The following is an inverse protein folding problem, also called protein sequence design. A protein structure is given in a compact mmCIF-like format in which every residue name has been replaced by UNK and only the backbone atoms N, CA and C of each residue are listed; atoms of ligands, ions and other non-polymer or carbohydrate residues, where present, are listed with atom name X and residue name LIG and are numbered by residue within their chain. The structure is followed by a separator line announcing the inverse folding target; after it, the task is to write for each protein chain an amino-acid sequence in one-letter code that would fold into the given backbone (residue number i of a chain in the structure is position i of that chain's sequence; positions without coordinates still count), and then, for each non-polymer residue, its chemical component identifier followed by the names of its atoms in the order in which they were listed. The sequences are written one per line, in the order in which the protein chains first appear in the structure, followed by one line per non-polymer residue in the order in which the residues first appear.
data_IF_352346749954
#
_entry.id   IF_352346749954
#
_cell.length_a   1.000
_cell.length_b   1.000
_cell.length_c   1.000
_cell.angle_alpha   90.00
_cell.angle_beta   90.00
_cell.angle_gamma   90.00
#
_symmetry.space_group_name_H-M   'P 1'
#
loop_
_entity.id
_entity.type
_entity.pdbx_description
1 polymer ?
#
# COMPACT_ATOMS: atom_id res chain seq x y z
N UNK A 1 2.78 -15.60 -16.54
CA UNK A 1 3.65 -16.13 -16.30
C UNK A 1 3.84 -16.69 -15.00
N UNK A 2 4.69 -17.50 -14.90
CA UNK A 2 4.38 -18.44 -13.56
C UNK A 2 5.08 -18.08 -12.66
N UNK A 3 5.11 -18.93 -11.29
CA UNK A 3 5.34 -18.64 -10.27
C UNK A 3 7.38 -18.92 -10.09
N UNK A 4 7.43 -20.03 -10.79
CA UNK A 4 8.50 -20.19 -11.32
C UNK A 4 9.37 -18.82 -11.98
N UNK A 5 8.85 -18.82 -12.89
CA UNK A 5 9.55 -17.36 -13.61
C UNK A 5 9.54 -16.06 -13.26
N UNK A 6 8.95 -16.03 -12.30
CA UNK A 6 8.28 -14.65 -11.17
C UNK A 6 9.76 -15.22 -9.86
N UNK A 7 9.86 -16.09 -9.75
CA UNK A 7 11.05 -16.27 -9.08
C UNK A 7 12.76 -16.25 -9.47
N UNK A 8 12.75 -16.63 -10.60
CA UNK A 8 13.78 -16.49 -11.66
C UNK A 8 14.01 -15.05 -11.62
N UNK A 9 13.24 -14.15 -12.35
CA UNK A 9 13.13 -12.90 -11.95
C UNK A 9 13.65 -12.38 -10.99
N UNK A 10 12.99 -12.58 -10.11
CA UNK A 10 13.16 -11.54 -8.93
C UNK A 10 14.32 -12.15 -7.91
N UNK A 11 14.82 -13.68 -8.11
CA UNK A 11 16.24 -14.44 -7.65
C UNK A 11 15.77 -14.35 -6.62
N UNK A 12 15.09 -14.63 -5.73
CA UNK A 12 14.31 -15.01 -4.66
C UNK A 12 13.30 -16.12 -4.79
N UNK A 13 12.81 -16.81 -3.35
CA UNK A 13 11.73 -17.85 -3.46
C UNK A 13 10.51 -16.90 -3.15
N UNK A 14 9.46 -17.10 -3.53
CA UNK A 14 8.62 -16.60 -2.73
C UNK A 14 7.86 -16.75 -1.78
N UNK A 15 8.02 -17.94 -1.04
CA UNK A 15 7.72 -18.72 -0.05
C UNK A 15 8.53 -18.46 1.20
N UNK A 16 9.59 -17.80 0.90
CA UNK A 16 10.82 -17.47 2.14
C UNK A 16 10.90 -15.93 2.25
N UNK A 17 10.15 -14.98 1.74
CA UNK A 17 9.68 -14.11 2.28
C UNK A 17 9.68 -14.01 3.56
N UNK A 18 10.55 -12.87 4.16
CA UNK A 18 10.06 -12.94 5.67
C UNK A 18 8.57 -12.11 5.85
N UNK A 19 8.29 -12.95 6.73
CA UNK A 19 7.02 -11.93 7.97
C UNK A 19 7.78 -11.83 8.95
N UNK A 20 7.04 -10.52 9.02
CA UNK A 20 7.20 -10.10 10.72
C UNK A 20 6.09 -9.23 10.90
N UNK A 21 5.47 -8.88 12.47
CA UNK A 21 4.57 -8.23 12.71
C UNK A 21 4.32 -6.52 12.35
N UNK A 22 3.11 -6.18 12.18
CA UNK A 22 3.41 -4.93 11.51
C UNK A 22 4.12 -3.62 12.26
N UNK A 23 3.71 -3.75 14.19
CA UNK A 23 4.77 -3.30 14.76
C UNK A 23 5.78 -3.50 14.50
N UNK A 24 6.81 -4.26 13.83
CA UNK A 24 8.01 -4.81 14.19
C UNK A 24 8.75 -4.19 12.83
N UNK A 25 7.55 -3.94 12.12
CA UNK A 25 7.94 -3.32 10.19
C UNK A 25 7.66 -1.99 10.62
N UNK A 26 7.31 -0.90 11.65
CA UNK A 26 7.29 0.12 11.84
C UNK A 26 7.88 0.64 12.57
N UNK A 27 8.07 0.26 13.82
CA UNK A 27 8.86 0.27 14.93
C UNK A 27 10.01 1.47 14.91
N UNK A 28 10.50 1.09 13.73
CA UNK A 28 11.55 2.05 13.31
C UNK A 28 11.55 3.08 12.51
N UNK A 29 10.02 3.40 12.03
CA UNK A 29 10.16 4.16 10.87
C UNK A 29 8.67 5.65 11.92
N UNK A 30 8.59 5.15 13.22
CA UNK A 30 8.00 6.10 14.29
C UNK A 30 8.26 7.29 14.42
N UNK A 31 9.71 7.40 14.29
CA UNK A 31 10.65 8.35 14.30
C UNK A 31 10.91 9.20 13.22
N UNK A 32 10.37 9.33 12.34
CA UNK A 32 10.22 9.52 10.76
C UNK A 32 9.03 10.78 10.72
N UNK A 33 7.86 10.05 11.40
CA UNK A 33 7.21 10.65 11.20
C UNK A 33 7.07 12.05 12.27
N UNK A 34 7.66 12.07 13.61
CA UNK A 34 7.62 13.25 13.97
C UNK A 34 8.45 14.50 13.01
N UNK A 35 9.34 14.06 12.32
CA UNK A 35 11.03 14.96 11.15
C UNK A 35 10.12 15.13 10.46
N UNK A 36 8.77 14.16 9.76
CA UNK A 36 7.85 15.05 8.57
C UNK A 36 6.48 15.99 9.10
N UNK A 37 6.47 16.44 10.52
CA UNK A 37 6.26 17.30 10.97
C UNK A 37 4.49 16.76 11.13
N UNK A 38 3.96 15.29 10.96
CA UNK A 38 2.63 14.91 11.12
C UNK A 38 2.47 14.70 12.76
N UNK A 39 1.86 15.68 13.35
CA UNK A 39 1.67 15.42 14.91
C UNK A 39 0.86 14.07 15.35
N UNK A 40 1.21 13.48 16.37
CA UNK A 40 0.28 12.88 16.91
C UNK A 40 -1.28 13.41 16.95
N UNK A 41 -1.75 14.27 17.13
CA UNK A 41 -3.47 15.06 16.81
C UNK A 41 -3.50 14.82 15.18
N UNK A 42 -2.52 15.07 14.28
CA UNK A 42 -3.34 15.07 13.31
C UNK A 42 -3.43 13.74 12.25
N UNK A 43 -2.41 12.93 13.33
CA UNK A 43 -2.56 11.50 12.33
C UNK A 43 -3.90 11.00 13.63
N UNK A 44 -4.28 11.47 14.66
CA UNK A 44 -5.51 10.68 14.79
C UNK A 44 -6.44 11.49 14.32
N UNK A 45 -6.79 12.95 13.94
CA UNK A 45 -7.71 13.02 13.24
C UNK A 45 -8.09 12.20 11.68
N UNK A 46 -6.30 11.86 10.66
CA UNK A 46 -6.88 11.26 9.53
C UNK A 46 -7.57 9.52 10.08
N UNK A 47 -7.31 9.16 11.18
CA UNK A 47 -7.54 7.75 11.17
C UNK A 47 -9.13 7.83 11.27
N UNK A 48 -9.53 8.94 12.48
CA UNK A 48 -11.41 9.43 12.01
C UNK A 48 -11.55 9.51 10.55
N UNK A 49 -10.72 10.16 9.69
CA UNK A 49 -10.75 10.62 8.58
C UNK A 49 -11.21 9.45 7.18
N UNK A 50 -10.26 8.84 7.62
CA UNK A 50 -10.44 7.47 6.70
C UNK A 50 -11.35 6.50 6.89
N UNK A 51 -11.61 6.57 8.62
CA UNK A 51 -12.86 5.87 8.76
C UNK A 51 -13.83 6.15 7.87
N UNK A 52 -14.28 7.13 8.39
CA UNK A 52 -15.47 7.72 8.03
C UNK A 52 -15.71 7.67 6.22
N UNK A 53 -14.65 8.04 5.59
CA UNK A 53 -14.35 7.41 4.10
C UNK A 53 -14.82 6.07 3.74
N UNK A 54 -14.47 5.51 4.54
CA UNK A 54 -14.83 3.31 4.60
C UNK A 54 -16.13 3.88 4.44
N UNK A 55 -16.86 4.03 5.66
CA UNK A 55 -18.35 4.29 5.80
C UNK A 55 -18.77 4.85 5.15
N UNK A 56 -18.81 6.14 4.12
CA UNK A 56 -18.77 6.59 2.75
C UNK A 56 -19.25 5.36 1.54
N UNK A 57 -17.76 4.63 1.73
CA UNK A 57 -18.03 4.37 0.40
C UNK A 57 -19.26 2.83 0.95
N UNK A 58 -19.00 2.34 2.06
CA UNK A 58 -20.06 1.00 2.28
C UNK A 58 -21.62 1.76 2.09
N UNK A 59 -22.08 3.13 1.87
CA UNK A 59 -23.11 3.63 2.02
C UNK A 59 -23.42 3.57 0.09
N UNK A 60 -22.71 4.10 -0.23
CA UNK A 60 -22.91 4.52 -1.42
C UNK A 60 -22.93 2.68 -2.44
N UNK A 61 -21.69 1.68 -2.44
CA UNK A 61 -21.56 0.89 -2.70
C UNK A 61 -22.36 -0.70 -2.40
N UNK A 62 -22.16 -0.20 -1.10
CA UNK A 62 -22.62 -1.64 -0.32
C UNK A 62 -21.10 -2.17 0.22
N UNK A 63 -21.21 -3.27 1.38
CA UNK A 63 -20.07 -4.84 1.48
C UNK A 63 -19.64 -4.56 0.17
N UNK A 64 -18.11 -5.08 -0.23
CA UNK A 64 -17.80 -5.88 -1.16
C UNK A 64 -17.84 -6.90 -0.63
N UNK A 65 -18.78 -8.03 -1.26
CA UNK A 65 -18.73 -9.09 -0.47
C UNK A 65 -18.64 -10.27 -1.47
N UNK A 66 -17.87 -11.24 -1.79
CA UNK A 66 -18.49 -12.25 -2.99
C UNK A 66 -19.57 -12.75 -3.23
N UNK A 67 -20.02 -12.74 -1.81
CA UNK A 67 -21.57 -13.19 -2.20
C UNK A 67 -22.51 -12.66 -2.44
N UNK A 68 -21.99 -11.51 -3.22
CA UNK A 68 -22.77 -9.96 -4.29
C UNK A 68 -22.93 -10.82 -5.60
N UNK A 69 -23.61 -10.92 -6.13
CA UNK A 69 -22.88 -10.91 -7.73
C UNK A 69 -22.92 -9.91 -8.77
N UNK A 70 -22.98 -8.73 -8.02
CA UNK A 70 -22.30 -7.24 -8.59
C UNK A 70 -20.92 -6.95 -7.90
N UNK A 71 -20.37 -7.77 -7.13
CA UNK A 71 -18.90 -7.37 -6.87
C UNK A 71 -18.33 -7.93 -7.87
N UNK A 72 -17.19 -6.99 -7.94
CA UNK A 72 -16.09 -6.45 -9.03
C UNK A 72 -14.92 -6.48 -8.38
N UNK A 73 -13.89 -6.52 -9.24
CA UNK A 73 -12.95 -5.93 -8.59
C UNK A 73 -12.62 -4.18 -8.93
N UNK A 74 -13.21 -3.57 -9.49
CA UNK A 74 -13.30 -2.07 -9.59
C UNK A 74 -13.76 -2.17 -8.31
N UNK A 75 -15.05 -2.14 -7.82
CA UNK A 75 -15.50 -2.06 -5.91
C UNK A 75 -14.28 -2.28 -4.89
N UNK A 76 -13.14 -3.80 -5.29
CA UNK A 76 -11.81 -3.45 -4.48
C UNK A 76 -11.11 -1.95 -4.57
N UNK A 77 -11.07 -1.77 -5.87
CA UNK A 77 -10.08 -0.23 -6.60
C UNK A 77 -10.43 0.90 -5.34
N UNK A 78 -12.51 0.75 -5.59
CA UNK A 78 -12.64 2.19 -5.38
C UNK A 78 -12.79 2.02 -3.78
N UNK A 79 -12.96 1.08 -2.88
CA UNK A 79 -12.47 1.31 -1.10
C UNK A 79 -10.89 1.64 -1.41
N UNK A 80 -10.19 1.03 -1.56
CA UNK A 80 -8.79 1.38 -1.91
C UNK A 80 -8.71 2.63 -2.24
N UNK A 81 -9.50 3.09 -2.64
CA UNK A 81 -9.03 5.41 -2.85
C UNK A 81 -9.60 5.36 -2.31
N UNK A 82 -10.84 4.97 -1.50
CA UNK A 82 -11.48 5.60 -0.11
C UNK A 82 -10.70 5.93 1.04
N UNK A 83 -9.71 4.74 1.07
CA UNK A 83 -8.52 4.13 2.32
C UNK A 83 -7.80 5.72 1.97
N UNK A 84 -7.06 5.54 0.77
CA UNK A 84 -5.74 6.22 0.29
C UNK A 84 -5.96 7.63 -0.22
N UNK A 85 -7.02 7.85 -0.27
CA UNK A 85 -7.27 9.45 -0.81
C UNK A 85 -6.81 10.51 0.15
N UNK A 86 -6.98 10.36 1.49
CA UNK A 86 -7.65 11.62 2.74
C UNK A 86 -5.98 11.15 2.60
N UNK A 87 -5.05 10.44 3.31
CA UNK A 87 -3.60 9.87 3.11
C UNK A 87 -3.01 10.78 2.38
N UNK A 88 -2.76 10.37 1.23
CA UNK A 88 -2.46 11.19 -0.05
C UNK A 88 -2.72 12.83 -0.10
N UNK A 89 -3.64 13.19 0.55
CA UNK A 89 -4.12 14.30 0.47
C UNK A 89 -3.66 15.25 1.37
N UNK A 90 -3.26 14.30 2.90
CA UNK A 90 -2.77 14.82 4.00
C UNK A 90 -1.45 14.88 3.55
N UNK A 91 -0.90 14.15 3.28
CA UNK A 91 0.48 14.71 2.60
C UNK A 91 1.09 15.17 1.56
N UNK A 92 0.15 16.00 1.22
CA UNK A 92 0.14 16.90 -0.22
C UNK A 92 0.06 18.08 0.86
N UNK A 93 -0.63 18.81 1.53
CA UNK A 93 -0.54 19.13 2.47
C UNK A 93 0.46 19.83 3.27
N UNK A 94 1.33 18.99 3.89
CA UNK A 94 2.37 18.67 4.56
C UNK A 94 3.81 19.05 3.49
N UNK A 95 3.15 19.09 2.55
CA UNK A 95 4.68 19.71 1.55
C UNK A 95 5.28 18.77 0.52
N UNK A 96 5.04 17.44 1.16
CA UNK A 96 5.51 16.37 -0.21
C UNK A 96 4.29 16.30 -1.54
N UNK A 97 4.91 16.98 -2.70
CA UNK A 97 3.99 16.35 -3.87
C UNK A 97 4.10 14.98 -4.48
N UNK A 98 2.79 14.73 -3.77
CA UNK A 98 2.31 12.77 -4.15
C UNK A 98 1.78 13.04 -5.17
N UNK A 99 1.68 12.55 -6.37
CA UNK A 99 0.44 12.16 -7.06
C UNK A 99 0.06 10.36 -7.61
N UNK A 100 -1.23 10.14 -7.39
CA UNK A 100 -1.71 9.01 -7.91
C UNK A 100 -1.79 9.18 -8.79
N UNK A 101 -1.24 8.19 -9.41
CA UNK A 101 -2.04 7.19 -10.66
C UNK A 101 -2.50 6.06 -10.84
N UNK A 102 -3.70 5.71 -11.85
CA UNK A 102 -3.97 3.70 -11.81
C UNK A 102 -3.44 3.88 -12.97
N UNK A 103 -2.32 2.42 -13.26
CA UNK A 103 -2.13 2.15 -13.99
C UNK A 103 -2.95 0.29 -14.46
N UNK A 104 -3.01 0.30 -15.58
CA UNK A 104 -4.05 -1.08 -15.53
C UNK A 104 -2.90 -2.15 -15.61
N UNK A 105 -1.17 -2.03 -15.42
CA UNK A 105 -0.66 -3.00 -15.42
C UNK A 105 0.70 -2.00 -15.63
N UNK A 106 1.42 -2.39 -14.83
CA UNK A 106 3.00 -1.01 -14.32
C UNK A 106 3.74 -1.75 -14.91
N UNK A 107 3.68 -3.05 -15.52
CA UNK A 107 4.65 -3.67 -16.25
C UNK A 107 4.05 -5.50 -16.75
N UNK A 108 3.26 -5.39 -17.96
CA UNK A 108 3.20 -6.40 -18.82
C UNK A 108 3.08 -6.07 -20.60
N UNK A 109 4.21 -6.27 -21.22
CA UNK A 109 3.87 -6.45 -22.54
C UNK A 109 3.48 -7.69 -23.20
N UNK A 110 3.52 -8.78 -21.68
CA UNK A 110 2.82 -9.85 -22.54
C UNK A 110 1.57 -10.22 -21.54
N UNK A 111 -0.17 -9.78 -22.12
CA UNK A 111 -1.17 -9.23 -22.10
C UNK A 111 -1.58 -10.65 -21.32
N UNK A 112 -1.40 -11.72 -20.96
CA UNK A 112 -1.50 -12.86 -20.40
C UNK A 112 -2.06 -12.96 -18.37
N UNK A 113 -1.53 -11.55 -18.01
CA UNK A 113 -1.92 -11.92 -16.77
C UNK A 113 -2.38 -10.14 -16.40
N UNK A 114 -3.07 -9.64 -16.91
CA UNK A 114 -3.47 -8.16 -17.00
C UNK A 114 -4.56 -7.84 -15.48
N UNK A 115 -4.21 -7.64 -14.58
CA UNK A 115 -5.53 -7.42 -13.73
C UNK A 115 -6.07 -6.15 -14.02
N UNK A 116 -7.26 -5.57 -13.41
CA UNK A 116 -7.79 -4.06 -14.13
C UNK A 116 -6.96 -2.99 -13.29
N UNK A 117 -6.97 -2.78 -12.21
CA UNK A 117 -6.27 -1.67 -11.84
C UNK A 117 -5.01 -1.90 -10.50
N UNK A 118 -4.13 -1.43 -10.65
CA UNK A 118 -2.64 -1.05 -9.86
C UNK A 118 -2.48 0.23 -9.70
N UNK A 119 -2.32 0.75 -8.40
CA UNK A 119 -2.23 1.66 -7.63
C UNK A 119 -0.77 2.16 -7.93
N UNK A 120 -0.33 3.69 -8.39
CA UNK A 120 1.56 3.73 -8.27
C UNK A 120 1.01 4.93 -7.46
N UNK A 121 1.42 5.49 -6.36
CA UNK A 121 1.67 6.79 -5.86
C UNK A 121 3.29 6.80 -6.53
N UNK A 122 3.93 8.42 -7.23
CA UNK A 122 4.49 8.91 -7.40
C UNK A 122 4.84 10.09 -7.07
N UNK A 123 5.98 9.98 -5.99
CA UNK A 123 6.91 11.47 -5.63
C UNK A 123 7.98 12.36 -6.55
N UNK A 124 7.08 13.30 -6.94
CA UNK A 124 7.67 14.30 -7.94
C UNK A 124 8.97 15.31 -6.95
N UNK A 125 9.87 14.77 -6.88
CA UNK A 125 11.30 15.37 -6.41
C UNK A 125 11.55 16.02 -7.05
N UNK A 126 11.69 16.51 -8.59
CA UNK A 126 12.22 17.78 -9.32
C UNK A 126 11.29 17.59 -10.74
N UNK A 127 11.57 18.35 -11.56
CA UNK A 127 10.72 18.53 -12.61
C UNK A 127 11.37 17.88 -13.52
N UNK A 128 12.43 16.54 -13.55
CA UNK A 128 12.80 15.67 -14.45
C UNK A 128 12.91 14.41 -13.14
N UNK A 129 12.59 14.32 -11.92
CA UNK A 129 12.95 13.23 -11.13
C UNK A 129 11.47 12.98 -10.40
N UNK A 130 10.90 11.84 -11.30
CA UNK A 130 9.65 11.24 -10.36
C UNK A 130 10.46 9.91 -9.89
N UNK A 131 10.01 9.81 -8.34
CA UNK A 131 10.04 8.30 -7.60
C UNK A 131 9.23 7.67 -7.25
N UNK A 132 9.06 6.47 -7.57
CA UNK A 132 8.05 5.00 -7.07
C UNK A 132 7.83 5.25 -5.66
N UNK A 133 7.13 5.56 -4.88
CA UNK A 133 7.58 5.60 -3.28
C UNK A 133 6.60 4.49 -2.33
N UNK A 134 5.09 4.42 -3.13
CA UNK A 134 4.53 3.50 -3.10
C UNK A 134 3.76 2.71 -4.00
N UNK A 135 3.16 1.51 -4.04
CA UNK A 135 2.44 0.70 -4.49
C UNK A 135 1.30 -0.27 -4.07
N UNK A 136 0.52 -0.18 -4.87
CA UNK A 136 -0.68 -1.28 -3.91
C UNK A 136 -1.44 -2.20 -5.39
N UNK A 137 -1.75 -2.84 -4.82
CA UNK A 137 -1.71 -4.45 -5.87
C UNK A 137 -2.97 -4.62 -5.00
N UNK A 138 -4.63 -3.83 -6.09
CA UNK A 138 -5.49 -4.42 -5.34
C UNK A 138 -6.60 -5.72 -6.18
N UNK A 139 -7.21 -7.16 -5.60
CA UNK A 139 -7.20 -7.97 -6.02
C UNK A 139 -8.60 -8.20 -5.55
N UNK A 140 -9.50 -9.01 -5.91
CA UNK A 140 -10.30 -9.67 -5.42
C UNK A 140 -10.51 -11.34 -4.72
N UNK A 141 -9.64 -11.91 -4.91
CA UNK A 141 -9.47 -13.42 -4.81
C UNK A 141 -8.10 -13.75 -4.46
N UNK A 142 -7.17 -13.29 -5.40
CA UNK A 142 -5.61 -14.33 -5.84
C UNK A 142 -5.24 -13.31 -5.14
N UNK A 143 -4.77 -13.37 -3.75
CA UNK A 143 -3.75 -12.64 -2.77
C UNK A 143 -2.33 -13.40 -3.61
N UNK A 144 -1.87 -14.39 -3.89
CA UNK A 144 -0.87 -15.16 -5.02
C UNK A 144 -0.17 -14.41 -6.15
N UNK A 145 -1.26 -14.03 -7.49
CA UNK A 145 -1.05 -13.01 -8.06
C UNK A 145 -1.01 -12.34 -7.85
N UNK A 146 -1.50 -11.42 -7.19
CA UNK A 146 -1.36 -10.25 -6.88
C UNK A 146 0.30 -10.11 -6.16
N UNK A 147 0.36 -10.80 -4.93
CA UNK A 147 2.03 -11.06 -4.73
C UNK A 147 2.85 -11.20 -6.15
N UNK A 148 3.18 -11.65 -6.89
CA UNK A 148 4.03 -11.46 -7.95
C UNK A 148 4.18 -10.29 -8.27
N UNK A 149 3.07 -10.09 -8.95
CA UNK A 149 2.64 -8.93 -9.73
C UNK A 149 2.95 -7.10 -8.65
N UNK A 150 3.04 -7.23 -7.72
CA UNK A 150 3.56 -6.21 -6.49
C UNK A 150 5.09 -6.15 -6.61
N UNK A 151 5.55 -7.44 -6.17
CA UNK A 151 7.13 -8.03 -6.13
C UNK A 151 7.87 -7.25 -7.39
N UNK A 152 7.58 -7.79 -8.48
CA UNK A 152 8.13 -7.57 -9.67
C UNK A 152 7.97 -6.21 -9.71
N UNK A 153 6.93 -5.49 -9.80
CA UNK A 153 6.46 -3.48 -9.99
C UNK A 153 7.57 -3.05 -8.66
N UNK A 154 7.51 -4.07 -7.26
CA UNK A 154 8.44 -2.79 -6.18
C UNK A 154 10.30 -3.25 -6.87
N UNK A 155 10.88 -4.09 -7.14
CA UNK A 155 11.65 -4.37 -7.46
C UNK A 155 11.67 -3.48 -8.84
N UNK A 156 10.88 -3.37 -9.91
CA UNK A 156 11.66 -2.11 -11.34
C UNK A 156 11.32 -0.65 -10.51
N UNK A 157 10.86 -0.40 -9.27
CA UNK A 157 10.49 0.64 -8.94
C UNK A 157 12.14 0.74 -8.49
N UNK A 158 12.21 0.02 -7.57
CA UNK A 158 13.99 0.34 -6.45
C UNK A 158 14.57 0.55 -7.45
N UNK A 159 15.02 -0.29 -8.48
CA UNK A 159 15.69 -0.18 -9.83
C UNK A 159 15.95 1.20 -10.55
N UNK A 160 14.83 1.85 -10.79
CA UNK A 160 14.57 3.15 -11.37
C UNK A 160 14.74 4.08 -10.48
N UNK A 161 14.32 3.84 -9.42
CA UNK A 161 14.64 4.69 -8.38
C UNK A 161 16.57 4.83 -8.10
N UNK A 162 16.66 3.93 -8.42
CA UNK A 162 18.51 4.17 -8.06
C UNK A 162 18.94 4.35 -7.11
N UNK A 163 17.66 3.35 -6.16
CA UNK A 163 18.23 2.73 -4.30
C UNK A 163 16.73 2.97 -3.35
N UNK A 164 16.84 2.93 -2.32
CA UNK A 164 16.18 3.56 -1.32
C UNK A 164 15.45 2.12 -1.19
N UNK A 165 14.22 2.69 -0.32
CA UNK A 165 13.19 1.68 0.14
C UNK A 165 11.78 2.31 -0.52
N UNK A 166 10.88 0.64 -1.25
CA UNK A 166 9.66 0.88 -2.15
C UNK A 166 9.05 -0.08 -0.72
N UNK A 167 7.83 0.54 -1.01
CA UNK A 167 7.09 0.53 -0.28
C UNK A 167 5.90 -0.46 -0.77
N UNK A 168 5.31 -1.16 -0.54
CA UNK A 168 4.21 -1.83 -1.00
C UNK A 168 2.92 -2.35 -0.48
N UNK A 169 1.44 -2.67 -1.06
CA UNK A 169 0.64 -3.11 -0.49
C UNK A 169 0.18 -4.19 -1.27
N UNK A 170 -0.18 -5.47 -0.85
CA UNK A 170 -1.35 -6.09 -1.58
C UNK A 170 -2.89 -6.18 -0.57
N UNK A 171 -4.02 -6.10 -1.14
CA UNK A 171 -5.03 -5.65 -0.96
C UNK A 171 -6.21 -6.49 -1.57
N UNK A 172 -7.22 -6.90 -0.71
CA UNK A 172 -8.29 -7.58 -0.70
C UNK A 172 -9.54 -6.25 -0.58
N UNK A 173 -9.19 -5.73 -0.23
CA UNK A 173 -10.30 -4.04 0.21
C UNK A 173 -10.66 -4.30 2.06
N UNK A 174 -10.51 -6.13 2.19
CA UNK A 174 -10.63 -6.27 3.43
C UNK A 174 -9.38 -6.20 4.32
N UNK A 175 -8.47 -7.25 3.87
CA UNK A 175 -7.58 -7.31 4.24
C UNK A 175 -5.91 -6.81 3.47
N UNK A 176 -4.97 -6.79 4.25
CA UNK A 176 -4.14 -5.87 3.68
C UNK A 176 -2.72 -6.11 4.47
N UNK A 177 -1.69 -6.50 3.38
CA UNK A 177 -0.26 -6.48 4.13
C UNK A 177 0.56 -5.55 3.26
N UNK A 178 1.39 -4.94 4.30
CA UNK A 178 2.53 -3.91 3.70
C UNK A 178 3.83 -4.81 3.28
N UNK A 179 4.52 -4.30 2.76
CA UNK A 179 5.71 -4.97 1.78
C UNK A 179 6.66 -3.73 1.80
N UNK A 180 8.13 -3.92 1.94
CA UNK A 180 9.05 -2.97 1.89
C UNK A 180 9.86 -4.07 1.17
N UNK A 181 10.79 -3.52 0.41
CA UNK A 181 12.08 -3.76 -0.76
C UNK A 181 13.01 -2.77 -0.41
N UNK A 182 14.35 -3.10 -0.22
CA UNK A 182 15.74 -2.08 0.34
C UNK A 182 16.50 -2.40 -0.87
N UNK A 183 16.17 -3.37 -2.06
CA UNK A 183 17.16 -3.40 -3.16
C UNK A 183 17.95 -5.15 -3.04
N UNK A 184 17.76 -5.43 -1.47
CA UNK A 184 18.06 -6.71 -1.19
C UNK A 184 17.17 -8.14 -0.47
N UNK A 185 16.41 -7.61 0.44
CA UNK A 185 15.13 -8.18 1.11
C UNK A 185 13.75 -7.22 0.71
N UNK A 186 13.41 -8.53 0.54
CA UNK A 186 11.09 -8.33 0.65
C UNK A 186 10.95 -8.38 1.89
N UNK A 187 10.81 -7.92 2.26
CA UNK A 187 9.84 -8.10 4.14
C UNK A 187 8.31 -8.43 3.80
N UNK A 188 7.38 -8.82 4.30
CA UNK A 188 6.23 -8.34 4.26
C UNK A 188 5.51 -8.34 5.71
N UNK A 189 4.21 -7.89 6.17
CA UNK A 189 3.62 -7.87 7.90
C UNK A 189 2.85 -9.07 7.53
N UNK A 190 2.35 -9.47 8.79
CA UNK A 190 0.89 -10.18 9.09
C UNK A 190 -0.08 -9.43 8.47
N UNK A 191 -1.37 -10.48 8.33
CA UNK A 191 -2.31 -9.31 7.63
C UNK A 191 -2.99 -8.28 8.82
N UNK A 192 -3.72 -7.12 7.97
CA UNK A 192 -4.17 -6.02 8.56
C UNK A 192 -5.25 -6.20 8.49
N UNK A 193 -6.59 -6.16 8.70
CA UNK A 193 -7.85 -6.34 8.55
C UNK A 193 -8.44 -4.58 8.58
N UNK A 194 -8.62 -4.23 7.36
CA UNK A 194 -9.17 -2.97 7.70
C UNK A 194 -10.49 -2.54 7.60
N UNK A 195 -11.28 -3.82 6.90
CA UNK A 195 -12.74 -3.30 7.01
C UNK A 195 -13.38 -5.02 7.51
N UNK A 196 -14.70 -5.02 8.29
CA UNK A 196 -15.28 -6.18 9.09
C UNK A 196 -16.58 -5.69 9.11
N UNK A 197 -17.29 -6.51 8.93
CA UNK A 197 -19.19 -6.49 9.03
C UNK A 197 -19.64 -5.20 9.68
N UNK A 198 -19.03 -4.94 11.28
CA UNK A 198 -19.74 -4.55 12.50
C UNK A 198 -18.95 -3.57 12.43
N UNK A 199 -17.68 -2.70 11.31
CA UNK A 199 -16.88 -1.80 11.82
C UNK A 199 -18.01 -0.12 11.87
N UNK A 200 -19.21 -0.28 11.79
CA UNK A 200 -20.21 0.66 11.60
C UNK A 200 -20.98 1.06 13.20
N UNK A 201 -20.39 -0.05 13.83
CA UNK A 201 -20.99 0.09 15.37
C UNK A 201 -19.41 -0.04 16.34
N UNK A 202 -18.43 -0.49 15.81
CA UNK A 202 -17.43 -0.53 16.51
C UNK A 202 -16.35 0.30 16.14
N UNK A 203 -16.29 1.63 15.76
CA UNK A 203 -15.41 3.20 15.60
C UNK A 203 -14.57 2.88 16.49
N UNK A 204 -14.60 2.31 18.02
CA UNK A 204 -13.38 2.35 18.95
C UNK A 204 -13.00 1.86 18.53
N UNK A 205 -13.19 0.41 17.93
CA UNK A 205 -12.42 -0.69 18.07
C UNK A 205 -11.09 -0.49 16.85
N UNK A 206 -11.91 -0.19 15.45
CA UNK A 206 -11.39 0.08 14.41
C UNK A 206 -10.50 0.97 14.62
N UNK A 207 -10.50 2.11 15.38
CA UNK A 207 -9.40 2.95 15.52
C UNK A 207 -8.32 2.51 16.67
N UNK A 208 -8.34 1.89 17.13
CA UNK A 208 -7.43 1.01 18.12
C UNK A 208 -6.70 -0.17 17.68
N UNK A 209 -7.49 -0.82 16.61
CA UNK A 209 -6.79 -2.05 15.92
C UNK A 209 -6.50 -2.10 14.95
N UNK A 210 -7.20 -1.61 13.92
CA UNK A 210 -7.24 -1.25 12.42
C UNK A 210 -6.73 0.28 12.00
N UNK A 211 -7.41 0.88 12.30
CA UNK A 211 -6.29 2.57 11.74
C UNK A 211 -4.84 2.30 11.63
N UNK A 212 -4.24 1.11 11.98
CA UNK A 212 -2.58 1.05 11.86
C UNK A 212 -2.40 0.78 10.12
N UNK A 213 -2.89 1.00 9.62
CA UNK A 213 -3.15 0.99 7.88
C UNK A 213 -2.27 2.36 7.52
N UNK A 214 -3.50 3.39 8.35
CA UNK A 214 -3.10 4.56 8.51
C UNK A 214 -1.46 5.12 8.64
N UNK A 215 -0.90 4.38 9.90
CA UNK A 215 0.36 4.85 10.33
C UNK A 215 1.50 4.25 9.14
N UNK A 216 0.83 2.90 8.52
CA UNK A 216 1.74 2.22 7.76
C UNK A 216 1.74 2.84 6.54
N UNK A 217 0.47 3.66 6.23
CA UNK A 217 0.59 4.02 4.79
C UNK A 217 1.34 5.80 4.69
N UNK A 218 1.33 6.43 6.13
CA UNK A 218 2.11 7.69 6.46
C UNK A 218 4.02 7.33 5.82
N UNK A 219 3.83 6.12 7.06
CA UNK A 219 5.73 5.58 6.91
C UNK A 219 6.33 5.55 5.70
N UNK A 220 4.87 4.81 4.51
CA UNK A 220 5.56 4.79 3.08
C UNK A 220 5.98 5.71 2.10
N UNK A 221 4.56 6.63 2.67
CA UNK A 221 4.56 8.01 1.81
C UNK A 221 5.74 9.11 2.87
N UNK A 222 6.38 8.68 3.57
CA UNK A 222 7.61 9.54 4.42
C UNK A 222 9.02 9.07 4.20
N UNK A 223 8.54 7.61 3.57
CA UNK A 223 10.10 7.16 3.75
C UNK A 223 10.55 6.59 2.18
N UNK A 224 9.39 6.74 1.59
CA UNK A 224 9.87 5.62 0.46
C UNK A 224 10.39 6.27 -0.73
N UNK A 225 11.48 5.63 -1.35
CA UNK A 225 11.95 6.72 -2.27
C UNK A 225 12.91 7.28 -1.83
N UNK A 226 13.31 7.45 -0.44
CA UNK A 226 14.51 8.38 0.05
C UNK A 226 15.74 7.20 0.50
N UNK A 227 17.03 7.77 -0.07
CA UNK A 227 18.11 6.80 0.03
C UNK A 227 18.47 6.92 1.86
N UNK A 228 18.27 6.21 2.76
CA UNK A 228 18.88 6.12 4.23
C UNK A 228 20.47 6.00 3.45
N UNK A 229 21.43 7.12 3.65
CA UNK A 229 22.85 6.88 3.92
C UNK A 229 23.11 5.78 4.90
N UNK A 230 24.19 4.93 4.11
CA UNK A 230 24.91 3.58 5.37
C UNK A 230 25.06 4.30 6.55
N UNK A 231 24.98 3.99 7.54
CA UNK A 231 25.62 4.29 9.11
C UNK A 231 27.04 3.82 8.88
N UNK A 232 28.02 4.74 9.07
CA UNK A 232 29.06 4.38 8.85
C UNK A 232 29.37 3.55 10.37
#
# INVERSE_FOLDING_TARGET
MTIQDAERKLKIRIKNIRNVSVAGMISEATTTLGDARIDKKTIDDLKEEVYYHILQYLNIEGYPTEASADYKEANVSDLVLYVIGPIIARMNEVGRKTRLSRERAIFAEDSSIGGIEEFVVVDEVAVTEEKSVLIIEAKRHAIGHAMIQILLAMKDAQENNLGGIVYGFVTTGEDWRMLTYDGGEFVMTNKIVVLFNTMKEEKEKWLQENAIIVDCMLIALTNGGIMTNPVE
#
